data_IF_309736116605
#
_entry.id   IF_309736116605
#
_cell.length_a   1.000
_cell.length_b   1.000
_cell.length_c   1.000
_cell.angle_alpha   90.00
_cell.angle_beta   90.00
_cell.angle_gamma   90.00
#
_symmetry.space_group_name_H-M   'P 1'
#
loop_
_entity.id
_entity.type
_entity.pdbx_description
1 polymer ?
#
# COMPACT_ATOMS: atom_id res chain seq x y z
N UNK A 1 16.40 9.57 -9.97
CA UNK A 1 14.77 8.25 -10.01
C UNK A 1 13.71 8.94 -9.96
N UNK A 2 12.67 8.59 -11.13
CA UNK A 2 11.68 9.68 -10.84
C UNK A 2 10.42 8.57 -10.26
N UNK A 3 9.39 9.47 -9.56
CA UNK A 3 8.18 8.76 -8.82
C UNK A 3 7.64 7.74 -8.89
N UNK A 4 7.49 6.61 -8.61
CA UNK A 4 6.66 5.43 -9.25
C UNK A 4 5.30 6.19 -10.09
N UNK A 5 4.49 7.32 -9.49
CA UNK A 5 3.43 7.53 -10.18
C UNK A 5 4.27 8.25 -11.32
N UNK A 6 4.83 8.84 -12.04
CA UNK A 6 5.47 9.11 -13.08
C UNK A 6 5.73 8.40 -14.16
N UNK A 7 6.07 7.14 -13.54
CA UNK A 7 6.59 5.71 -14.15
C UNK A 7 5.41 5.02 -14.50
N UNK A 8 4.32 5.26 -14.16
CA UNK A 8 3.11 4.18 -14.08
C UNK A 8 3.06 3.84 -15.75
N UNK A 9 3.02 4.26 -16.51
CA UNK A 9 2.26 3.87 -18.15
C UNK A 9 3.94 2.49 -18.67
N UNK A 10 5.19 3.04 -18.07
CA UNK A 10 6.52 2.13 -18.21
C UNK A 10 6.43 0.89 -17.40
N UNK A 11 6.01 0.89 -16.34
CA UNK A 11 6.12 -0.33 -14.99
C UNK A 11 4.45 -1.06 -15.35
N UNK A 12 3.25 -0.56 -16.07
CA UNK A 12 2.13 -1.34 -16.31
C UNK A 12 2.21 -1.95 -17.89
N UNK A 13 3.24 -1.69 -18.38
CA UNK A 13 3.65 -2.49 -19.43
C UNK A 13 4.45 -3.56 -19.06
N UNK A 14 4.97 -3.34 -18.27
CA UNK A 14 6.00 -4.73 -17.67
C UNK A 14 5.44 -5.54 -16.87
N UNK A 15 5.08 -5.21 -15.59
CA UNK A 15 3.92 -5.50 -14.54
C UNK A 15 3.14 -6.09 -14.79
N UNK A 16 2.68 -7.61 -15.17
CA UNK A 16 1.34 -8.02 -15.81
C UNK A 16 1.03 -8.69 -14.47
N UNK A 17 -0.83 -8.15 -14.77
CA UNK A 17 -1.62 -8.86 -13.46
C UNK A 17 -1.10 -10.44 -13.12
N UNK A 18 -0.79 -11.02 -13.71
CA UNK A 18 -0.42 -12.49 -13.57
C UNK A 18 0.72 -12.60 -12.77
N UNK A 19 1.61 -11.39 -12.93
CA UNK A 19 3.09 -11.20 -11.74
C UNK A 19 2.53 -11.01 -10.79
N UNK A 20 1.79 -9.88 -10.35
CA UNK A 20 1.56 -9.59 -9.38
C UNK A 20 0.29 -10.70 -8.59
N UNK A 21 -0.27 -11.11 -9.45
CA UNK A 21 -1.47 -12.23 -8.39
C UNK A 21 -0.60 -13.09 -8.04
N UNK A 22 1.05 -13.78 -7.92
CA UNK A 22 2.02 -14.74 -8.15
C UNK A 22 2.93 -14.26 -6.52
N UNK A 23 3.00 -13.13 -6.77
CA UNK A 23 3.28 -12.20 -5.59
C UNK A 23 3.27 -13.03 -3.95
N UNK A 24 3.90 -13.85 -3.51
CA UNK A 24 2.90 -14.04 -1.99
C UNK A 24 3.07 -13.08 -1.27
N UNK A 25 3.85 -11.81 -1.25
CA UNK A 25 3.49 -10.58 -0.15
C UNK A 25 1.82 -10.05 -0.50
N UNK A 26 1.75 -9.90 -2.20
CA UNK A 26 0.14 -9.40 -2.26
C UNK A 26 -0.62 -10.53 -1.98
N UNK A 27 -0.35 -11.63 -2.33
CA UNK A 27 -1.67 -13.06 -2.33
C UNK A 27 -1.97 -12.66 -0.62
N UNK A 28 -0.86 -12.66 0.55
CA UNK A 28 -1.31 -12.34 2.14
C UNK A 28 -2.23 -11.47 2.66
N UNK A 29 -1.56 -10.15 1.49
CA UNK A 29 -2.07 -9.03 1.75
C UNK A 29 -3.66 -9.29 1.31
N UNK A 30 -4.37 -9.63 0.19
CA UNK A 30 -4.84 -9.67 -0.60
C UNK A 30 -6.34 -10.55 -0.12
N UNK A 31 -5.37 -11.86 0.83
CA UNK A 31 -6.34 -12.77 1.60
C UNK A 31 -6.71 -12.42 2.80
N UNK A 32 -5.34 -11.42 3.47
CA UNK A 32 -6.39 -10.63 4.62
C UNK A 32 -7.39 -9.96 4.12
N UNK A 33 -7.32 -9.10 3.33
CA UNK A 33 -8.66 -8.36 2.76
C UNK A 33 -9.78 -8.93 2.49
N UNK A 34 -9.57 -10.09 1.77
CA UNK A 34 -10.58 -10.61 1.60
C UNK A 34 -11.76 -11.34 2.80
N UNK A 35 -11.16 -11.44 3.64
CA UNK A 35 -11.59 -11.98 5.21
C UNK A 35 -12.43 -10.97 5.83
N UNK A 36 -12.67 -9.60 5.44
CA UNK A 36 -13.05 -8.80 6.11
C UNK A 36 -14.37 -8.53 5.92
N UNK A 37 -15.00 -8.17 6.69
CA UNK A 37 -16.39 -8.20 6.56
C UNK A 37 -16.99 -6.96 5.44
N UNK A 38 -15.98 -5.79 5.88
CA UNK A 38 -16.39 -4.53 5.59
C UNK A 38 -15.17 -4.31 4.40
N UNK A 39 -15.63 -3.56 3.14
CA UNK A 39 -14.71 -3.36 2.26
C UNK A 39 -13.89 -2.12 2.64
N UNK A 40 -12.23 -2.49 2.59
CA UNK A 40 -11.31 -1.41 2.79
C UNK A 40 -11.34 -0.29 2.24
N UNK A 41 -10.93 1.08 3.06
CA UNK A 41 -10.55 1.97 2.37
C UNK A 41 -9.09 2.00 2.29
N UNK A 42 -8.82 1.74 0.43
CA UNK A 42 -7.49 1.28 -0.11
C UNK A 42 -6.44 2.73 -0.17
N UNK A 43 -5.47 2.60 0.38
CA UNK A 43 -4.48 4.25 -0.08
C UNK A 43 -3.18 3.78 -0.88
N UNK A 44 -3.20 4.55 -2.02
CA UNK A 44 -1.81 3.87 -2.35
C UNK A 44 -0.81 5.14 -2.24
N UNK A 45 0.65 4.65 -1.84
CA UNK A 45 1.32 5.43 -1.25
C UNK A 45 2.68 4.99 -1.80
N UNK A 46 3.41 6.25 -2.36
CA UNK A 46 4.65 6.99 -2.62
C UNK A 46 5.37 7.26 -1.21
N UNK A 47 6.53 7.26 -1.39
CA UNK A 47 7.47 7.39 -0.80
C UNK A 47 7.37 9.20 -0.55
N UNK A 48 7.13 10.37 -1.58
CA UNK A 48 7.40 11.89 -1.29
C UNK A 48 6.01 11.97 -0.95
N UNK A 49 4.84 11.42 -0.38
CA UNK A 49 3.82 11.39 0.67
C UNK A 49 3.73 10.99 1.38
N UNK A 50 4.72 10.29 2.24
CA UNK A 50 4.22 9.85 3.91
C UNK A 50 4.17 10.70 4.87
N UNK A 51 4.68 11.73 4.60
CA UNK A 51 4.45 12.62 5.83
C UNK A 51 2.59 13.00 5.78
N UNK A 52 2.43 13.56 4.49
CA UNK A 52 0.83 13.75 4.25
C UNK A 52 0.22 12.78 4.55
N UNK A 53 0.38 11.77 4.77
CA UNK A 53 -0.07 10.46 4.80
C UNK A 53 -0.16 10.26 6.49
N UNK A 54 0.62 10.23 7.10
CA UNK A 54 1.14 10.19 8.79
C UNK A 54 0.09 11.06 9.17
N UNK A 55 -0.11 12.54 8.80
CA UNK A 55 -0.80 13.44 8.83
C UNK A 55 -2.51 13.55 8.53
N UNK A 56 -3.11 12.60 7.51
CA UNK A 56 -4.44 11.79 7.30
C UNK A 56 -4.77 10.96 8.19
N UNK A 57 -4.25 9.93 8.48
CA UNK A 57 -4.38 9.03 9.50
C UNK A 57 -4.66 9.33 10.82
N UNK A 58 -3.75 10.67 11.47
CA UNK A 58 -3.91 11.28 12.61
C UNK A 58 -5.61 11.78 12.29
N UNK A 59 -5.82 12.55 11.37
CA UNK A 59 -7.03 13.18 11.40
C UNK A 59 -8.30 11.94 10.98
N UNK A 60 -7.92 10.74 10.63
CA UNK A 60 -9.01 9.95 11.00
C UNK A 60 -8.93 9.02 12.11
N UNK A 61 -8.23 9.04 13.34
CA UNK A 61 -8.57 8.97 14.35
C UNK A 61 -9.29 9.39 15.08
N UNK A 62 -10.01 10.60 14.49
CA UNK A 62 -11.25 11.23 14.97
C UNK A 62 -12.63 10.49 14.56
N UNK A 63 -13.05 10.41 13.50
CA UNK A 63 -13.54 9.51 12.34
C UNK A 63 -14.05 7.76 12.93
N UNK A 64 -14.71 7.76 13.96
CA UNK A 64 -14.76 6.08 14.25
C UNK A 64 -14.96 5.15 13.18
N UNK A 65 -14.11 3.90 13.45
CA UNK A 65 -13.88 2.60 12.52
C UNK A 65 -13.30 3.05 11.14
N UNK A 66 -12.69 4.56 10.95
CA UNK A 66 -11.80 4.63 9.76
C UNK A 66 -10.64 4.03 9.87
N UNK A 67 -9.79 3.99 10.61
CA UNK A 67 -8.66 3.37 9.98
C UNK A 67 -8.46 1.96 10.70
N UNK A 68 -9.67 0.98 11.28
CA UNK A 68 -9.63 -0.20 11.00
C UNK A 68 -10.05 -0.79 9.82
N UNK A 69 -10.74 0.34 8.90
CA UNK A 69 -10.83 0.10 7.34
C UNK A 69 -9.65 0.07 6.97
N UNK A 70 -8.78 0.97 7.49
CA UNK A 70 -7.67 1.29 6.03
C UNK A 70 -6.93 0.23 6.16
N UNK A 71 -6.61 0.22 4.71
CA UNK A 71 -5.26 -0.59 4.40
C UNK A 71 -4.37 0.25 3.21
N UNK A 72 -3.10 -0.16 3.20
CA UNK A 72 -2.32 0.81 2.51
C UNK A 72 -1.18 -0.12 1.40
N UNK A 73 -1.60 0.34 0.52
CA UNK A 73 -0.36 -0.45 -0.58
C UNK A 73 0.81 0.74 -1.19
N UNK A 74 1.53 0.62 -0.55
CA UNK A 74 3.51 0.90 -1.10
C UNK A 74 3.85 1.37 -2.12
N UNK A 75 4.57 1.96 -2.87
CA UNK A 75 5.23 1.54 -3.77
C UNK A 75 6.66 1.47 -3.62
N UNK A 76 7.14 1.99 -1.69
CA UNK A 76 8.61 1.35 -1.82
C UNK A 76 8.55 1.02 -0.40
N UNK A 77 9.38 -0.46 -0.45
CA UNK A 77 9.63 -1.09 0.55
C UNK A 77 10.55 -0.14 2.51
N UNK A 78 10.79 0.75 1.75
CA UNK A 78 10.92 1.36 3.37
C UNK A 78 10.03 2.15 3.70
N UNK A 79 9.17 3.12 2.57
CA UNK A 79 7.58 3.70 3.10
C UNK A 79 6.84 2.07 4.00
N UNK A 80 6.93 1.12 3.53
CA UNK A 80 5.97 0.00 4.20
C UNK A 80 6.56 -0.11 5.18
N UNK A 81 7.83 -0.29 5.64
CA UNK A 81 8.49 -0.45 7.12
C UNK A 81 8.29 0.57 8.04
N UNK A 82 8.16 1.84 7.95
CA UNK A 82 8.03 2.92 8.36
C UNK A 82 6.30 3.00 9.07
N UNK A 83 5.87 2.76 8.11
CA UNK A 83 4.13 2.62 8.42
C UNK A 83 3.50 1.38 9.19
N UNK A 84 4.20 0.56 8.83
CA UNK A 84 3.91 -0.71 10.05
C UNK A 84 4.79 -0.47 11.32
N UNK A 85 5.49 -0.18 11.33
CA UNK A 85 6.13 0.10 12.34
C UNK A 85 5.38 1.43 13.34
N UNK A 86 4.73 2.41 12.98
CA UNK A 86 4.42 3.52 13.78
C UNK A 86 2.40 2.77 13.28
N UNK A 87 2.24 1.69 12.77
CA UNK A 87 0.55 1.48 12.80
C UNK A 87 0.87 0.43 12.46
N UNK A 88 1.22 -0.68 13.30
CA UNK A 88 1.33 -2.17 12.83
C UNK A 88 -0.17 -2.78 12.97
N UNK A 89 -1.39 -2.09 13.08
CA UNK A 89 -3.06 -2.64 13.01
C UNK A 89 -3.13 -2.48 11.65
N UNK A 90 -2.35 -1.37 10.67
CA UNK A 90 -3.09 -1.19 9.69
C UNK A 90 -2.47 -2.10 8.24
N UNK A 91 -3.14 -2.66 7.44
CA UNK A 91 -2.69 -3.97 6.90
C UNK A 91 -1.81 -2.89 5.57
N UNK A 92 -0.29 -3.53 5.46
CA UNK A 92 0.31 -2.78 4.87
C UNK A 92 1.03 -3.84 3.48
N UNK A 93 1.12 -3.60 2.87
CA UNK A 93 1.90 -3.92 1.33
C UNK A 93 2.69 -3.38 0.53
N UNK A 94 4.13 -3.61 0.07
CA UNK A 94 4.44 -2.88 -0.79
C UNK A 94 5.03 -3.36 -2.33
N UNK A 95 4.35 -3.08 -3.34
CA UNK A 95 4.63 -3.79 -4.73
C UNK A 95 5.83 -3.84 -4.94
N UNK A 96 6.66 -4.67 -5.09
CA UNK A 96 7.98 -5.48 -5.41
C UNK A 96 8.11 -4.48 -7.36
N UNK A 97 8.99 -3.47 -7.59
CA UNK A 97 9.24 -3.36 -8.83
C UNK A 97 10.68 -3.37 -9.06
N UNK A 98 11.45 -4.39 -8.53
CA UNK A 98 12.73 -4.89 -8.78
C UNK A 98 12.60 -5.01 -10.37
N UNK A 99 11.55 -5.74 -10.49
CA UNK A 99 11.63 -6.38 -12.39
C UNK A 99 11.62 -5.51 -13.05
N UNK A 100 10.92 -4.38 -12.70
CA UNK A 100 10.91 -3.35 -13.93
C UNK A 100 12.00 -2.31 -14.01
N UNK A 101 12.72 -2.38 -12.99
CA UNK A 101 13.88 -0.81 -12.61
C UNK A 101 15.41 -1.61 -13.51
#
# INVERSE_FOLDING_TARGET
MGRVIENVDKYSKILTREVIEQDPHFLEFSNMLAKRKDPPYLLYLDKGFLEITLNHICNLEYMPDSIKRLAVVSFDPETEKELNRLYPEIPTVSLDFTPVR
#
